data_IF_847000452478
#
_entry.id   IF_847000452478
#
_cell.length_a   1.000
_cell.length_b   1.000
_cell.length_c   1.000
_cell.angle_alpha   90.00
_cell.angle_beta   90.00
_cell.angle_gamma   90.00
#
_symmetry.space_group_name_H-M   'P 1'
#
loop_
_entity.id
_entity.type
_entity.pdbx_description
1 polymer ?
#
# COMPACT_ATOMS: atom_id res chain seq x y z
N UNK A 1 23.49 14.15 -39.52
CA UNK A 1 22.37 13.80 -39.05
C UNK A 1 22.21 13.53 -37.24
N UNK A 2 21.45 15.27 -36.63
CA UNK A 2 21.31 15.65 -35.79
C UNK A 2 20.43 14.82 -35.52
N UNK A 3 20.17 14.40 -34.20
CA UNK A 3 18.64 13.69 -33.82
C UNK A 3 18.35 14.54 -32.14
N UNK A 4 17.08 15.54 -32.50
CA UNK A 4 17.30 16.26 -31.29
C UNK A 4 16.70 16.02 -30.26
N UNK A 5 17.14 16.60 -29.37
CA UNK A 5 16.24 16.89 -28.26
C UNK A 5 15.32 16.35 -27.33
N UNK A 6 15.81 15.62 -26.65
CA UNK A 6 14.77 14.77 -25.51
C UNK A 6 13.75 16.14 -25.28
N UNK A 7 12.34 15.95 -25.52
CA UNK A 7 11.31 16.40 -25.21
C UNK A 7 11.49 16.10 -23.40
N UNK A 8 11.79 17.42 -22.88
CA UNK A 8 11.64 17.78 -21.51
C UNK A 8 10.46 16.77 -21.03
N UNK A 9 9.68 16.22 -20.29
CA UNK A 9 8.85 15.23 -20.01
C UNK A 9 8.03 16.36 -18.63
N UNK A 10 7.63 17.57 -19.14
CA UNK A 10 6.98 18.61 -18.42
C UNK A 10 5.73 17.99 -17.61
N UNK A 11 6.47 18.09 -16.12
CA UNK A 11 5.82 17.91 -14.84
C UNK A 11 4.26 17.65 -14.78
N UNK A 12 3.86 16.66 -15.61
CA UNK A 12 2.69 16.15 -15.51
C UNK A 12 2.03 15.59 -13.95
N UNK A 13 3.31 14.97 -12.99
CA UNK A 13 3.21 14.26 -12.17
C UNK A 13 2.94 15.34 -11.13
N UNK A 14 3.67 16.17 -10.95
CA UNK A 14 3.40 17.07 -9.49
C UNK A 14 2.11 17.58 -9.71
N UNK A 15 1.64 18.31 -10.98
CA UNK A 15 0.53 19.00 -10.94
C UNK A 15 -1.09 17.96 -10.85
N UNK A 16 -0.60 16.64 -11.11
CA UNK A 16 -2.16 16.01 -10.86
C UNK A 16 -1.74 15.31 -9.50
N UNK A 17 -0.73 15.19 -8.73
CA UNK A 17 -0.59 15.50 -7.22
C UNK A 17 -0.99 16.27 -6.34
N UNK A 18 -0.99 17.42 -6.69
CA UNK A 18 -1.69 18.49 -5.87
C UNK A 18 -3.37 19.03 -6.28
N UNK A 19 -3.64 18.40 -7.68
CA UNK A 19 -5.42 18.27 -7.27
C UNK A 19 -5.63 16.73 -6.59
N UNK A 20 -4.93 15.88 -5.99
CA UNK A 20 -5.69 14.87 -5.71
C UNK A 20 -5.49 14.63 -4.30
N UNK A 21 -4.75 15.61 -3.95
CA UNK A 21 -4.94 15.49 -2.03
C UNK A 21 -3.95 14.89 -1.43
N UNK A 22 -3.75 15.18 -0.54
CA UNK A 22 -2.18 14.78 0.40
C UNK A 22 -2.14 13.50 0.39
N UNK A 23 -2.74 12.58 0.01
CA UNK A 23 -2.12 10.77 -0.33
C UNK A 23 -1.23 11.20 -1.57
N UNK A 24 -1.06 11.87 -2.38
CA UNK A 24 -0.24 12.01 -3.42
C UNK A 24 1.16 13.54 -3.63
N UNK A 25 0.93 13.92 -2.25
CA UNK A 25 1.87 15.08 -2.12
C UNK A 25 3.09 13.91 -1.72
N UNK A 26 3.16 13.22 -0.93
CA UNK A 26 4.60 12.86 -0.42
C UNK A 26 5.38 11.67 -2.03
N UNK A 27 4.17 11.33 -3.04
CA UNK A 27 4.82 11.09 -4.51
C UNK A 27 5.25 12.11 -5.35
N UNK A 28 4.61 13.59 -5.36
CA UNK A 28 5.22 14.69 -5.78
C UNK A 28 6.41 14.98 -5.42
N UNK A 29 6.98 15.23 -4.24
CA UNK A 29 8.13 15.32 -3.20
C UNK A 29 9.17 14.63 -4.14
N UNK A 30 9.15 13.34 -4.06
CA UNK A 30 9.97 12.42 -4.45
C UNK A 30 9.91 12.60 -6.26
N UNK A 31 9.11 12.88 -6.91
CA UNK A 31 9.26 13.02 -8.81
C UNK A 31 10.34 14.32 -8.27
N UNK A 32 10.04 15.43 -7.59
CA UNK A 32 10.23 16.82 -7.67
C UNK A 32 12.01 16.30 -7.40
N UNK A 33 12.03 15.60 -6.33
CA UNK A 33 13.81 15.19 -5.94
C UNK A 33 14.49 14.93 -6.68
N UNK A 34 13.59 13.52 -7.56
CA UNK A 34 14.20 12.48 -8.82
C UNK A 34 14.72 13.80 -9.79
N UNK A 35 13.82 14.85 -10.32
CA UNK A 35 14.22 15.53 -11.35
C UNK A 35 15.37 16.53 -11.03
N UNK A 36 15.49 16.67 -9.64
CA UNK A 36 16.63 17.92 -9.09
C UNK A 36 17.87 16.97 -9.28
N UNK A 37 17.62 15.54 -9.30
CA UNK A 37 18.79 14.13 -8.94
C UNK A 37 19.10 14.44 -7.83
N UNK A 38 18.90 15.22 -6.77
CA UNK A 38 18.96 15.05 -5.23
C UNK A 38 18.27 13.61 -4.67
N UNK A 39 17.45 12.72 -5.21
CA UNK A 39 17.18 11.67 -4.34
C UNK A 39 18.06 10.26 -5.76
N UNK A 40 18.70 9.33 -4.42
CA UNK A 40 19.70 7.86 -4.82
C UNK A 40 18.90 7.26 -4.90
N UNK A 41 17.54 7.12 -4.16
CA UNK A 41 16.99 5.60 -3.97
C UNK A 41 15.63 6.19 -4.16
N UNK A 42 14.99 4.96 -4.89
CA UNK A 42 13.55 5.10 -4.99
C UNK A 42 12.67 3.56 -4.63
N UNK A 43 12.07 3.77 -3.49
CA UNK A 43 11.61 2.41 -3.30
C UNK A 43 9.95 2.74 -4.06
N UNK A 44 9.21 1.31 -4.74
CA UNK A 44 7.95 1.53 -5.46
C UNK A 44 7.20 0.75 -4.91
N UNK A 45 5.90 1.19 -4.56
CA UNK A 45 4.94 -0.15 -3.80
C UNK A 45 3.33 -0.03 -4.84
N UNK A 46 3.28 -0.80 -4.87
CA UNK A 46 1.29 -0.62 -5.95
C UNK A 46 0.67 -0.60 -4.23
N UNK A 47 0.08 0.72 -4.71
CA UNK A 47 -1.17 1.10 -3.78
C UNK A 47 -2.78 0.32 -4.41
N UNK A 48 -2.86 0.24 -5.82
CA UNK A 48 -4.34 0.06 -6.40
C UNK A 48 -5.45 -1.20 -5.64
N UNK A 49 -4.26 -2.27 -5.35
CA UNK A 49 -5.07 -3.25 -5.08
C UNK A 49 -5.56 -2.94 -3.89
N UNK A 50 -4.90 -2.53 -2.55
CA UNK A 50 -5.09 -2.39 -1.49
C UNK A 50 -5.74 -1.18 -1.38
N UNK A 51 -6.01 0.06 -2.24
CA UNK A 51 -7.32 0.88 -2.20
C UNK A 51 -8.65 0.51 -2.55
N UNK A 52 -8.46 -0.19 -3.44
CA UNK A 52 -9.98 -1.01 -3.94
C UNK A 52 -10.39 -1.69 -3.26
N UNK A 53 -9.82 -2.47 -2.44
CA UNK A 53 -10.31 -3.83 -2.22
C UNK A 53 -10.71 -3.10 0.16
N UNK A 54 -9.86 -2.17 0.60
CA UNK A 54 -9.78 -1.55 1.41
C UNK A 54 -11.61 -0.93 1.34
N UNK A 55 -11.93 -0.07 0.22
CA UNK A 55 -13.65 0.59 0.07
C UNK A 55 -14.37 -0.88 0.16
N UNK A 56 -13.58 -2.24 -0.35
CA UNK A 56 -15.09 -3.14 -0.70
C UNK A 56 -14.93 -3.72 1.12
N UNK A 57 -13.76 -3.51 1.76
CA UNK A 57 -13.83 -4.52 3.08
C UNK A 57 -14.43 -3.59 4.23
N UNK A 58 -14.62 -1.78 3.77
CA UNK A 58 -15.35 -0.79 4.75
C UNK A 58 -17.53 -0.91 4.15
N UNK A 59 -17.70 -1.34 2.84
CA UNK A 59 -19.04 -1.51 2.79
C UNK A 59 -19.07 -2.45 3.00
N UNK A 60 -18.91 -3.79 2.84
CA UNK A 60 -19.19 -5.32 3.58
C UNK A 60 -19.17 -4.93 5.24
N UNK A 61 -18.79 -4.07 5.62
CA UNK A 61 -18.71 -3.92 7.23
C UNK A 61 -17.70 -4.80 8.16
N UNK A 62 -17.08 -5.78 7.02
CA UNK A 62 -15.98 -6.50 7.35
C UNK A 62 -14.95 -6.53 8.60
N UNK A 63 -14.37 -4.93 8.67
CA UNK A 63 -13.94 -4.05 9.55
C UNK A 63 -14.51 -4.32 10.81
N UNK A 64 -15.71 -3.70 10.90
CA UNK A 64 -16.15 -3.39 11.96
C UNK A 64 -16.72 -5.17 13.01
N UNK A 65 -16.76 -5.80 12.15
CA UNK A 65 -17.06 -7.12 12.63
C UNK A 65 -16.05 -7.62 13.45
N UNK A 66 -14.45 -7.86 12.53
CA UNK A 66 -13.52 -8.16 13.20
C UNK A 66 -13.02 -7.37 14.36
N UNK A 67 -13.17 -5.93 14.04
CA UNK A 67 -12.80 -5.48 15.14
C UNK A 67 -13.36 -5.51 16.57
N UNK A 68 -14.73 -5.70 16.22
CA UNK A 68 -15.64 -6.53 17.56
C UNK A 68 -15.45 -7.18 17.75
N UNK A 69 -15.33 -8.61 17.29
CA UNK A 69 -14.42 -9.85 17.66
C UNK A 69 -13.45 -10.13 18.47
N UNK A 70 -12.53 -8.97 17.76
CA UNK A 70 -10.90 -8.70 18.53
C UNK A 70 -11.25 -8.18 19.90
N UNK A 71 -12.12 -7.39 20.32
CA UNK A 71 -12.43 -6.61 21.25
C UNK A 71 -12.80 -7.49 22.47
N UNK A 72 -13.01 -9.07 22.06
CA UNK A 72 -13.74 -10.23 23.30
C UNK A 72 -12.61 -10.52 23.40
N UNK A 73 -11.53 -10.74 22.92
CA UNK A 73 -10.23 -11.15 23.29
C UNK A 73 -8.82 -10.33 22.97
N UNK A 74 -7.98 -10.19 23.77
CA UNK A 74 -6.40 -9.71 24.28
C UNK A 74 -5.90 -9.91 23.42
N UNK A 75 -5.68 -9.14 22.15
CA UNK A 75 -4.45 -9.82 21.03
C UNK A 75 -3.70 -8.64 20.90
N UNK A 76 -1.77 -8.48 20.98
CA UNK A 76 -1.26 -8.15 20.90
C UNK A 76 -0.50 -7.39 19.76
N UNK A 77 -1.56 -7.93 18.80
CA UNK A 77 -1.02 -7.41 17.18
C UNK A 77 -3.03 -7.14 16.81
N UNK A 78 -2.73 -5.91 15.82
CA UNK A 78 -3.69 -5.22 14.94
C UNK A 78 -4.67 -6.74 13.92
N UNK A 79 -5.40 -7.87 14.57
CA UNK A 79 -6.27 -8.52 14.60
C UNK A 79 -7.09 -8.62 13.11
N UNK A 80 -7.85 -7.03 13.04
CA UNK A 80 -8.41 -6.71 11.72
C UNK A 80 -7.15 -6.12 10.74
N UNK A 81 -6.09 -6.04 10.92
CA UNK A 81 -5.29 -5.81 9.85
C UNK A 81 -4.40 -7.00 9.46
N UNK A 82 -4.22 -7.88 9.51
CA UNK A 82 -3.67 -9.16 9.56
C UNK A 82 -4.55 -10.19 8.82
N UNK A 83 -6.23 -10.31 9.48
CA UNK A 83 -7.22 -10.85 8.35
C UNK A 83 -7.45 -10.20 7.00
N UNK A 84 -7.13 -8.58 7.26
CA UNK A 84 -7.34 -7.66 6.09
C UNK A 84 -6.25 -8.19 4.87
N UNK A 85 -4.66 -8.31 5.17
CA UNK A 85 -3.66 -8.62 4.66
C UNK A 85 -3.93 -10.04 3.59
N UNK A 86 -4.29 -10.84 4.79
CA UNK A 86 -4.32 -12.50 4.66
C UNK A 86 -5.59 -12.45 3.29
N UNK A 87 -6.86 -12.02 3.29
CA UNK A 87 -7.95 -12.25 2.63
C UNK A 87 -7.01 -11.25 1.40
N UNK A 88 -6.66 -10.01 1.37
CA UNK A 88 -6.04 -9.38 -0.32
C UNK A 88 -5.41 -10.43 -0.77
N UNK A 89 -4.24 -10.56 -0.09
CA UNK A 89 -3.68 -11.63 -0.50
C UNK A 89 -3.81 -12.72 -1.57
N UNK A 90 -4.39 -13.54 -0.73
CA UNK A 90 -5.56 -14.77 -1.43
C UNK A 90 -6.43 -14.26 -2.57
N UNK A 91 -7.00 -12.99 -2.70
CA UNK A 91 -7.84 -13.12 -3.52
C UNK A 91 -6.86 -12.22 -4.91
N UNK A 92 -5.49 -12.12 -5.06
CA UNK A 92 -5.04 -11.85 -5.96
C UNK A 92 -3.63 -12.11 -6.53
N UNK A 93 -3.19 -12.67 -5.34
CA UNK A 93 -2.26 -14.11 -5.86
C UNK A 93 -2.46 -15.29 -5.27
N UNK A 94 -2.99 -15.74 -4.48
CA UNK A 94 -3.07 -16.95 -3.67
C UNK A 94 -1.70 -17.39 -3.05
N UNK A 95 -1.99 -18.21 -1.73
CA UNK A 95 -0.96 -18.75 -1.31
C UNK A 95 -1.11 -18.75 0.14
N UNK A 96 -0.18 -19.33 0.62
CA UNK A 96 -0.13 -19.47 2.12
C UNK A 96 0.56 -17.92 2.90
N UNK A 97 0.57 -17.79 4.09
CA UNK A 97 0.68 -16.68 5.00
C UNK A 97 2.22 -16.50 4.59
N UNK A 98 3.18 -17.02 4.84
CA UNK A 98 4.63 -16.76 4.55
C UNK A 98 4.85 -16.15 3.33
N UNK A 99 3.88 -16.44 2.01
CA UNK A 99 3.88 -15.82 0.70
C UNK A 99 3.32 -13.92 1.12
N UNK A 100 2.19 -14.52 1.96
CA UNK A 100 1.54 -12.89 1.94
C UNK A 100 2.61 -12.02 2.61
N UNK A 101 3.40 -12.76 3.45
CA UNK A 101 4.25 -11.45 3.97
C UNK A 101 5.43 -10.99 3.52
N UNK A 102 5.77 -11.66 2.85
CA UNK A 102 6.77 -11.59 1.34
C UNK A 102 5.79 -10.77 0.52
N UNK A 103 5.09 -11.26 -0.18
CA UNK A 103 4.00 -10.31 -0.90
C UNK A 103 3.64 -8.42 -0.69
N UNK A 104 3.27 -8.77 0.69
CA UNK A 104 3.15 -6.95 1.23
C UNK A 104 4.58 -6.27 1.23
N UNK A 105 5.62 -6.81 0.97
CA UNK A 105 6.93 -5.59 0.64
C UNK A 105 6.65 -5.39 -0.39
N UNK A 106 5.81 -5.58 -2.08
CA UNK A 106 5.98 -4.63 -3.08
C UNK A 106 4.29 -3.62 -2.66
N UNK A 107 3.64 -3.79 -1.95
CA UNK A 107 2.52 -3.19 -1.85
C UNK A 107 2.47 -2.35 -0.40
N UNK A 108 1.73 -1.04 -0.52
CA UNK A 108 1.95 -0.33 0.40
C UNK A 108 0.00 -0.64 0.90
N UNK A 109 0.19 -0.76 2.09
CA UNK A 109 -1.16 -1.37 2.47
C UNK A 109 -1.51 -0.45 4.04
N UNK A 110 -1.96 -0.12 4.71
CA UNK A 110 -1.49 0.72 5.39
C UNK A 110 -2.16 -0.12 7.03
N UNK A 111 -1.75 0.27 8.13
CA UNK A 111 -1.97 -0.73 9.31
C UNK A 111 -1.32 -1.78 9.43
N UNK A 112 -0.26 -2.12 8.42
CA UNK A 112 -0.04 -3.54 8.67
C UNK A 112 1.94 -3.88 8.75
N UNK A 113 2.33 -2.64 8.93
CA UNK A 113 3.71 -2.45 8.78
C UNK A 113 4.38 -3.13 10.77
N UNK A 114 3.46 -3.55 11.01
CA UNK A 114 3.77 -4.21 13.14
C UNK A 114 3.06 -5.54 13.13
N UNK A 115 2.77 -5.89 11.95
CA UNK A 115 2.04 -7.56 11.91
C UNK A 115 3.75 -8.07 11.38
N UNK A 116 3.97 -9.21 11.73
CA UNK A 116 5.09 -10.48 11.60
C UNK A 116 3.89 -11.75 11.50
N UNK A 117 5.24 -12.31 10.60
CA UNK A 117 4.23 -13.76 9.86
C UNK A 117 3.77 -14.84 10.83
N UNK A 118 4.12 -14.36 12.22
CA UNK A 118 3.55 -15.28 13.46
C UNK A 118 2.22 -14.89 13.49
N UNK A 119 1.88 -13.83 13.20
CA UNK A 119 0.71 -13.25 13.04
C UNK A 119 -0.71 -13.38 12.55
N UNK A 120 0.02 -14.12 11.23
CA UNK A 120 -0.78 -14.49 10.14
C UNK A 120 -1.22 -15.26 10.81
N UNK A 121 -0.17 -16.25 10.80
CA UNK A 121 -0.79 -17.67 11.41
C UNK A 121 -1.86 -17.94 12.76
N UNK A 122 -2.17 -17.12 13.21
CA UNK A 122 -2.86 -16.89 14.70
C UNK A 122 -4.45 -15.94 14.22
N UNK A 123 -4.71 -15.89 12.72
CA UNK A 123 -5.37 -14.71 12.14
C UNK A 123 -6.44 -15.58 12.25
#
# INVERSE_FOLDING_TARGET
MIWGEGARARNCGATFAVRSGARFADKAIVLDALDRGEATTVSTRRIGPALAFERVWEETGCRGVIERLARARKHDFALERAAFLTVLHRLICGGSDRAADRWREYYRIDGVDGIELHHLYRT
#
